data_IF_670336267319
#
_entry.id   IF_670336267319
#
_cell.length_a   1.000
_cell.length_b   1.000
_cell.length_c   1.000
_cell.angle_alpha   90.00
_cell.angle_beta   90.00
_cell.angle_gamma   90.00
#
_symmetry.space_group_name_H-M   'P 1'
#
loop_
_entity.id
_entity.type
_entity.pdbx_description
1 polymer ?
#
# COMPACT_ATOMS: atom_id res chain seq x y z
N UNK A 1 1.41 14.96 -17.65
CA UNK A 1 0.67 14.47 -16.59
C UNK A 1 1.69 14.47 -15.26
N UNK A 2 2.92 14.18 -15.01
CA UNK A 2 3.03 14.07 -13.67
C UNK A 2 3.79 15.21 -13.73
N UNK A 3 4.10 16.28 -14.25
CA UNK A 3 4.71 17.43 -14.42
C UNK A 3 3.40 18.32 -13.60
N UNK A 4 2.15 18.31 -14.02
CA UNK A 4 1.11 18.51 -13.23
C UNK A 4 0.98 18.17 -11.96
N UNK A 5 0.90 17.05 -12.18
CA UNK A 5 0.78 16.60 -10.39
C UNK A 5 1.80 16.99 -9.33
N UNK A 6 2.89 17.26 -10.25
CA UNK A 6 4.18 18.08 -9.44
C UNK A 6 4.07 19.21 -9.08
N UNK A 7 3.27 20.22 -9.92
CA UNK A 7 3.50 21.56 -9.39
C UNK A 7 2.15 21.72 -8.46
N UNK A 8 0.99 21.08 -8.36
CA UNK A 8 -0.56 21.21 -7.98
C UNK A 8 0.35 20.69 -6.28
N UNK A 9 0.01 21.40 -5.58
CA UNK A 9 -0.22 21.22 -4.27
C UNK A 9 -1.43 20.44 -3.63
N UNK A 10 -2.63 20.66 -4.48
CA UNK A 10 -3.89 19.63 -4.18
C UNK A 10 -4.14 18.16 -4.53
N UNK A 11 -2.95 17.96 -5.02
CA UNK A 11 -2.61 16.18 -5.64
C UNK A 11 -1.83 15.68 -5.31
N UNK A 12 -2.20 14.40 -4.49
CA UNK A 12 -1.30 13.38 -3.52
C UNK A 12 -1.57 12.44 -4.44
N UNK A 13 -0.35 11.78 -5.03
CA UNK A 13 0.26 10.42 -6.07
C UNK A 13 -0.04 9.76 -5.36
N UNK A 14 -1.12 8.34 -5.89
CA UNK A 14 -0.92 7.03 -4.95
C UNK A 14 -0.39 6.12 -6.13
N UNK A 15 0.48 5.61 -5.64
CA UNK A 15 1.81 4.76 -6.10
C UNK A 15 1.76 3.39 -5.17
N UNK A 16 1.36 1.53 -6.51
CA UNK A 16 1.46 0.82 -5.65
C UNK A 16 3.18 0.27 -5.88
N UNK A 17 3.05 -0.57 -5.02
CA UNK A 17 4.62 -0.58 -4.27
C UNK A 17 5.16 -2.02 -4.12
N UNK A 18 4.25 -3.12 -4.87
CA UNK A 18 4.53 -4.22 -4.39
C UNK A 18 5.56 -4.80 -5.21
N UNK A 19 6.43 -3.92 -5.96
CA UNK A 19 7.80 -4.83 -6.69
C UNK A 19 7.45 -5.10 -7.94
N UNK A 20 6.28 -5.31 -8.40
CA UNK A 20 5.38 -5.80 -9.58
C UNK A 20 5.71 -5.02 -10.38
N UNK A 21 4.23 -3.83 -10.14
CA UNK A 21 4.13 -2.89 -11.14
C UNK A 21 5.22 -1.78 -11.50
N UNK A 22 6.10 -1.60 -10.30
CA UNK A 22 6.83 -0.26 -10.39
C UNK A 22 8.24 -0.96 -9.88
N UNK A 23 8.98 -0.60 -10.97
CA UNK A 23 10.60 -0.84 -10.21
C UNK A 23 10.89 -0.13 -9.29
N UNK A 24 11.54 -0.47 -8.52
CA UNK A 24 12.36 0.55 -7.28
C UNK A 24 12.86 1.56 -7.30
N UNK A 25 14.06 1.69 -8.51
CA UNK A 25 14.58 2.58 -8.71
C UNK A 25 13.61 3.83 -9.57
N UNK A 26 12.13 3.52 -9.46
CA UNK A 26 11.34 4.37 -10.24
C UNK A 26 10.60 5.06 -8.49
N UNK A 27 10.19 3.97 -7.98
CA UNK A 27 9.65 4.04 -6.81
C UNK A 27 10.18 5.50 -6.05
N UNK A 28 11.89 5.39 -6.09
CA UNK A 28 12.94 6.27 -5.38
C UNK A 28 12.57 7.34 -5.98
N UNK A 29 12.77 7.44 -7.59
CA UNK A 29 12.77 8.78 -8.01
C UNK A 29 11.22 9.58 -8.14
N UNK A 30 9.88 8.77 -8.05
CA UNK A 30 8.69 9.08 -7.52
C UNK A 30 8.87 9.79 -6.48
N UNK A 31 9.27 9.33 -4.93
CA UNK A 31 9.34 10.14 -3.58
C UNK A 31 10.73 11.02 -3.41
N UNK A 32 11.77 11.13 -4.53
CA UNK A 32 12.77 12.16 -4.78
C UNK A 32 12.18 13.53 -5.46
N UNK A 33 10.79 13.35 -6.09
CA UNK A 33 9.92 14.30 -7.23
C UNK A 33 8.81 14.99 -6.41
N UNK A 34 8.61 14.02 -5.46
CA UNK A 34 7.42 14.47 -4.36
C UNK A 34 7.64 14.26 -3.32
N UNK A 35 7.12 15.40 -2.25
CA UNK A 35 7.65 15.34 -0.84
C UNK A 35 6.68 14.13 -0.28
N UNK A 36 7.42 13.59 0.68
CA UNK A 36 6.93 12.20 1.50
C UNK A 36 5.20 12.78 1.70
N UNK A 37 4.90 13.59 2.72
CA UNK A 37 3.63 14.33 2.84
C UNK A 37 2.53 14.08 2.23
N UNK A 38 2.83 13.92 0.60
CA UNK A 38 2.23 14.11 -0.28
C UNK A 38 1.54 12.39 -1.05
N UNK A 39 2.66 11.70 -0.79
CA UNK A 39 2.58 10.50 -1.28
C UNK A 39 1.46 9.42 -0.55
N UNK A 40 1.05 8.57 -1.22
CA UNK A 40 -0.03 7.59 -0.87
C UNK A 40 0.45 6.47 -1.35
N UNK A 41 0.63 5.18 -0.69
CA UNK A 41 1.09 4.16 -1.10
C UNK A 41 -0.65 3.31 -0.99
N UNK A 42 -0.36 2.46 -1.67
CA UNK A 42 -1.73 1.59 -2.62
C UNK A 42 -1.22 0.10 -2.56
N UNK A 43 -1.92 -0.51 -2.79
CA UNK A 43 -1.65 -2.33 -2.90
C UNK A 43 -2.73 -2.62 -4.15
N UNK A 44 -3.55 -1.71 -4.87
CA UNK A 44 -4.36 -2.05 -6.03
C UNK A 44 -4.58 -3.28 -5.97
N UNK A 45 -5.29 -3.95 -4.59
CA UNK A 45 -5.39 -5.28 -4.46
C UNK A 45 -6.40 -5.83 -4.84
N UNK A 46 -6.71 -6.74 -5.73
CA UNK A 46 -6.94 -8.12 -6.35
C UNK A 46 -7.98 -8.48 -5.47
N UNK A 47 -9.29 -9.41 -5.95
CA UNK A 47 -9.65 -10.57 -4.95
C UNK A 47 -9.22 -11.76 -4.90
N UNK A 48 -7.84 -11.82 -5.75
CA UNK A 48 -7.42 -13.03 -5.31
C UNK A 48 -6.41 -12.95 -4.02
N UNK A 49 -5.71 -11.36 -4.05
CA UNK A 49 -5.15 -10.99 -3.06
C UNK A 49 -5.25 -12.03 -1.79
N UNK A 50 -4.25 -12.52 -1.20
CA UNK A 50 -4.11 -13.69 0.34
C UNK A 50 -4.84 -14.84 -0.29
N UNK A 51 -5.38 -15.41 -1.13
CA UNK A 51 -5.84 -17.01 -1.51
C UNK A 51 -4.27 -17.53 -2.09
N UNK A 52 -4.29 -18.88 -2.59
CA UNK A 52 -3.43 -19.65 -3.04
C UNK A 52 -3.35 -19.48 -4.98
N UNK A 53 -2.05 -19.89 -5.24
CA UNK A 53 -1.66 -19.53 -6.16
C UNK A 53 -2.92 -20.46 -7.12
N UNK A 54 -3.10 -19.65 -8.31
CA UNK A 54 -4.56 -20.55 -8.96
C UNK A 54 -5.08 -19.74 -10.31
N UNK A 55 -5.86 -19.95 -10.36
CA UNK A 55 -6.72 -19.35 -11.74
C UNK A 55 -8.15 -18.31 -10.86
N UNK A 56 -7.89 -17.09 -11.60
CA UNK A 56 -9.60 -16.51 -10.72
C UNK A 56 -9.76 -15.15 -11.87
N UNK A 57 -11.00 -14.58 -11.90
CA UNK A 57 -10.87 -13.42 -12.32
C UNK A 57 -10.63 -12.34 -12.32
N UNK A 58 -10.63 -11.06 -13.09
CA UNK A 58 -10.86 -9.68 -12.84
C UNK A 58 -11.52 -8.97 -13.87
N UNK A 59 -12.70 -8.67 -13.29
CA UNK A 59 -12.98 -7.72 -14.72
C UNK A 59 -14.07 -8.51 -15.54
N UNK A 60 -14.24 -9.67 -15.38
CA UNK A 60 -14.58 -11.13 -15.88
C UNK A 60 -13.83 -11.66 -17.22
N UNK A 61 -12.38 -11.05 -16.90
CA UNK A 61 -11.31 -12.07 -17.88
C UNK A 61 -10.43 -12.70 -16.64
N UNK A 62 -10.26 -13.75 -17.14
CA UNK A 62 -9.34 -14.90 -16.76
C UNK A 62 -7.99 -13.95 -16.16
N UNK A 63 -7.70 -14.76 -14.76
CA UNK A 63 -6.06 -14.06 -14.50
C UNK A 63 -5.63 -15.01 -13.63
N UNK A 64 -3.97 -15.78 -14.33
CA UNK A 64 -3.07 -16.43 -13.58
C UNK A 64 -2.42 -16.18 -12.15
N UNK A 65 -2.84 -16.13 -11.02
CA UNK A 65 -1.96 -15.82 -9.95
C UNK A 65 -1.12 -16.61 -9.48
N UNK A 66 0.47 -16.04 -9.43
CA UNK A 66 1.67 -17.14 -8.46
C UNK A 66 2.02 -15.86 -7.53
N UNK A 67 2.34 -16.14 -6.50
CA UNK A 67 2.97 -15.64 -5.31
C UNK A 67 2.02 -14.05 -5.35
N UNK A 68 3.17 -12.89 -5.74
CA UNK A 68 2.18 -11.39 -6.09
C UNK A 68 2.54 -11.41 -7.02
N UNK A 69 2.21 -12.14 -8.74
CA UNK A 69 2.13 -11.78 -9.87
C UNK A 69 0.95 -12.33 -10.28
N UNK A 70 0.10 -11.59 -10.72
CA UNK A 70 -1.30 -11.68 -11.35
C UNK A 70 -1.30 -11.55 -12.85
N UNK A 71 -1.35 -11.89 -13.65
CA UNK A 71 -1.34 -11.91 -14.95
C UNK A 71 -2.74 -12.40 -16.11
N UNK A 72 -2.56 -11.51 -17.04
CA UNK A 72 -3.79 -12.40 -18.24
C UNK A 72 -2.83 -12.98 -18.84
N UNK A 73 -3.78 -13.90 -19.99
CA UNK A 73 -3.62 -14.99 -20.47
C UNK A 73 -2.51 -14.80 -21.54
N UNK A 74 -2.30 -13.60 -21.90
CA UNK A 74 -0.99 -12.85 -23.06
C UNK A 74 -0.13 -12.49 -21.92
N UNK A 75 0.21 -12.48 -20.52
CA UNK A 75 0.98 -12.15 -20.07
C UNK A 75 1.41 -10.83 -19.50
N UNK A 76 -0.28 -10.15 -19.73
CA UNK A 76 0.14 -8.39 -19.32
C UNK A 76 -0.46 -8.78 -17.73
N UNK A 77 0.23 -7.87 -17.00
CA UNK A 77 -0.09 -8.14 -15.25
C UNK A 77 -1.57 -7.45 -15.36
N UNK A 78 -2.15 -7.82 -14.34
CA UNK A 78 -3.72 -7.38 -14.42
C UNK A 78 -3.92 -7.47 -12.77
N UNK A 79 -3.53 -6.28 -12.21
CA UNK A 79 -4.06 -5.57 -10.57
C UNK A 79 -2.56 -6.49 -9.84
N UNK A 80 -2.81 -6.24 -8.74
CA UNK A 80 -2.05 -6.52 -7.86
C UNK A 80 -2.67 -7.44 -6.90
N UNK A 81 -1.31 -8.81 -6.62
CA UNK A 81 -2.10 -9.98 -5.77
C UNK A 81 -1.23 -9.50 -4.06
N UNK A 82 -1.16 -8.64 -4.26
CA UNK A 82 0.03 -8.18 -2.93
C UNK A 82 -0.91 -7.01 -2.02
N UNK A 83 -1.00 -6.99 -0.21
CA UNK A 83 -1.58 -6.71 0.47
C UNK A 83 -0.62 -5.58 1.01
N UNK A 84 -1.19 -4.23 1.34
CA UNK A 84 -0.70 -3.31 1.21
C UNK A 84 0.46 -3.12 2.41
N UNK A 85 0.55 -4.02 3.78
CA UNK A 85 1.42 -4.46 4.49
C UNK A 85 2.87 -4.95 3.64
N UNK A 86 2.42 -6.02 2.66
CA UNK A 86 3.80 -6.27 2.13
C UNK A 86 4.11 -5.20 0.98
N UNK A 87 3.45 -4.19 0.06
CA UNK A 87 4.08 -2.78 -0.12
C UNK A 87 4.72 -2.23 0.73
N UNK A 88 3.97 -1.98 2.12
CA UNK A 88 4.62 -1.04 2.87
C UNK A 88 6.07 -1.85 3.31
N UNK A 89 6.57 -3.33 3.89
CA UNK A 89 7.46 -3.67 3.78
C UNK A 89 8.19 -3.74 2.80
N UNK A 90 8.18 -3.78 1.44
CA UNK A 90 9.42 -3.56 0.18
C UNK A 90 9.38 -1.96 0.34
N UNK A 91 8.84 -1.40 0.69
CA UNK A 91 9.07 -0.02 0.31
C UNK A 91 10.43 0.32 1.48
N UNK A 92 10.63 -0.42 2.41
CA UNK A 92 11.06 -0.06 3.84
C UNK A 92 12.60 -0.60 3.15
N UNK A 93 12.33 -2.76 3.43
CA UNK A 93 13.40 -3.25 2.73
C UNK A 93 14.38 -3.30 1.69
N UNK A 94 13.08 -3.04 0.26
CA UNK A 94 14.15 -2.75 -1.13
C UNK A 94 14.15 -1.21 -1.01
N UNK A 95 13.27 -0.60 -1.36
CA UNK A 95 13.13 0.69 -2.01
C UNK A 95 14.25 1.96 -1.27
N UNK A 96 14.19 1.12 0.51
CA UNK A 96 15.68 1.64 1.47
C UNK A 96 14.53 3.05 1.79
N UNK A 97 13.31 3.25 1.90
CA UNK A 97 13.07 4.05 2.91
C UNK A 97 12.80 4.42 4.40
N UNK A 98 12.91 5.49 5.08
CA UNK A 98 12.35 5.03 6.75
C UNK A 98 11.14 4.65 6.86
N UNK A 99 11.47 3.98 7.76
CA UNK A 99 9.74 3.10 8.25
C UNK A 99 8.35 3.97 8.47
N UNK A 100 9.29 5.49 9.20
CA UNK A 100 8.34 6.31 9.60
C UNK A 100 7.14 7.36 8.26
N UNK A 101 8.26 7.00 7.32
CA UNK A 101 7.95 7.51 6.21
C UNK A 101 6.63 6.48 5.27
N UNK A 102 7.38 5.53 5.12
CA UNK A 102 6.56 4.28 4.81
C UNK A 102 4.53 4.45 5.50
N UNK A 103 5.27 4.44 6.82
CA UNK A 103 3.49 4.27 7.87
C UNK A 103 3.28 5.64 7.71
N UNK A 104 3.50 6.76 7.51
CA UNK A 104 2.90 8.48 7.07
C UNK A 104 2.23 7.99 5.83
N UNK A 105 2.50 7.35 4.37
CA UNK A 105 2.20 7.42 3.46
C UNK A 105 0.79 6.40 3.28
N UNK A 106 0.99 4.95 4.30
CA UNK A 106 -0.02 4.40 4.44
C UNK A 106 -1.15 4.74 5.50
N UNK A 107 -1.19 5.50 5.88
CA UNK A 107 -1.76 5.92 7.55
C UNK A 107 -2.19 7.29 7.57
N UNK A 108 -1.48 7.76 7.56
CA UNK A 108 -1.69 9.41 7.92
C UNK A 108 -2.29 10.19 6.45
N UNK A 109 -1.22 9.65 5.21
CA UNK A 109 -1.74 10.76 4.31
C UNK A 109 -3.08 10.21 3.58
N UNK A 110 -3.22 9.02 3.41
CA UNK A 110 -4.48 8.81 2.92
C UNK A 110 -5.93 8.90 3.76
N UNK A 111 -5.82 8.94 5.07
CA UNK A 111 -6.81 9.10 6.27
C UNK A 111 -7.10 11.02 6.01
N UNK A 112 -5.97 11.87 6.02
CA UNK A 112 -6.42 13.19 5.30
C UNK A 112 -6.95 13.70 4.10
N UNK A 113 -6.43 12.62 2.86
CA UNK A 113 -7.01 12.96 1.75
C UNK A 113 -8.58 12.63 1.33
N UNK A 114 -8.89 11.65 2.58
CA UNK A 114 -10.48 11.45 2.60
C UNK A 114 -10.89 11.75 3.20
N UNK A 115 -10.74 12.45 4.22
CA UNK A 115 -11.13 13.77 5.03
C UNK A 115 -11.69 12.98 6.25
N UNK A 116 -10.98 11.86 6.92
CA UNK A 116 -11.25 10.66 8.07
C UNK A 116 -10.06 10.94 8.88
N UNK A 117 -8.59 11.59 9.03
CA UNK A 117 -7.93 12.18 10.05
C UNK A 117 -8.35 12.61 11.43
N UNK A 118 -9.54 12.78 11.51
CA UNK A 118 -9.78 13.12 12.73
C UNK A 118 -10.04 12.21 14.07
N UNK A 119 -10.79 10.89 12.63
CA UNK A 119 -10.96 9.29 13.03
C UNK A 119 -9.69 8.51 13.40
N UNK A 120 -9.09 8.32 12.32
CA UNK A 120 -8.06 6.81 12.06
C UNK A 120 -6.55 8.22 11.31
N UNK A 121 -5.48 7.19 11.22
CA UNK A 121 -4.41 7.67 10.67
C UNK A 121 -3.36 8.09 11.55
N UNK A 122 -3.82 8.39 12.51
CA UNK A 122 -2.27 8.21 13.56
C UNK A 122 -2.94 7.80 14.94
N UNK A 123 -1.80 7.37 16.31
CA UNK A 123 -1.96 7.09 17.10
C UNK A 123 -2.23 8.35 18.32
N UNK A 124 -3.77 8.95 18.96
CA UNK A 124 -3.76 9.85 19.51
C UNK A 124 -5.20 9.64 20.64
N UNK A 125 -5.32 10.81 21.23
CA UNK A 125 -6.45 10.21 22.27
C UNK A 125 -7.63 10.80 21.64
N UNK A 126 -8.61 10.02 21.72
CA UNK A 126 -10.10 10.37 20.98
C UNK A 126 -10.09 9.92 19.51
N UNK A 127 -9.21 9.18 18.82
CA UNK A 127 -9.17 8.14 17.76
C UNK A 127 -9.45 6.84 17.71
N UNK A 128 -10.05 6.36 16.92
CA UNK A 128 -10.43 5.07 16.83
C UNK A 128 -8.89 4.18 17.15
N UNK A 129 -8.94 2.89 18.01
CA UNK A 129 -7.80 2.50 18.71
C UNK A 129 -7.63 1.08 17.37
N UNK A 130 -7.25 1.10 15.92
CA UNK A 130 -6.96 0.79 14.95
C UNK A 130 -5.86 0.79 14.66
N UNK A 131 -5.09 -0.31 14.63
CA UNK A 131 -3.50 -0.19 14.89
C UNK A 131 -3.10 -1.81 14.61
N UNK A 132 -1.85 -1.40 13.99
CA UNK A 132 -1.51 -2.79 13.65
C UNK A 132 0.25 -3.10 14.73
N UNK A 133 0.57 -3.95 15.58
CA UNK A 133 2.03 -4.00 16.01
C UNK A 133 2.22 -5.26 15.10
N UNK A 134 3.75 -4.88 14.61
CA UNK A 134 4.57 -5.30 13.75
C UNK A 134 5.96 -5.63 15.16
N UNK A 135 6.40 -7.08 14.49
CA UNK A 135 7.77 -7.38 15.14
C UNK A 135 8.89 -6.26 14.12
N UNK A 136 10.44 -6.64 14.88
CA UNK A 136 11.45 -6.11 14.55
C UNK A 136 11.78 -6.35 12.58
N UNK A 137 10.95 -7.14 12.00
CA UNK A 137 11.06 -7.92 10.70
C UNK A 137 10.08 -7.35 10.03
N UNK A 138 9.21 -6.62 10.48
CA UNK A 138 7.94 -5.90 10.10
C UNK A 138 6.87 -7.23 9.67
N UNK A 139 7.40 -8.22 10.65
CA UNK A 139 6.01 -9.26 10.72
C UNK A 139 4.54 -8.77 11.32
N UNK A 140 3.54 -9.08 11.01
CA UNK A 140 2.20 -8.62 11.72
C UNK A 140 1.95 -9.49 13.16
N UNK A 141 2.79 -8.67 14.28
CA UNK A 141 2.66 -9.38 15.35
C UNK A 141 0.86 -9.54 16.11
N UNK A 142 0.11 -8.57 15.93
CA UNK A 142 -1.11 -8.23 16.64
C UNK A 142 -2.02 -7.32 15.23
N UNK A 143 -3.58 -7.15 14.89
CA UNK A 143 -4.08 -6.29 14.83
C UNK A 143 -5.33 -6.13 15.75
N UNK A 144 -5.46 -5.13 15.69
CA UNK A 144 -6.41 -4.23 16.99
C UNK A 144 -7.55 -3.21 16.11
N UNK A 145 -8.68 -3.49 16.07
CA UNK A 145 -9.77 -2.59 15.85
C UNK A 145 -10.88 -2.56 16.30
N UNK A 146 -10.90 -1.09 16.78
CA UNK A 146 -11.93 -0.33 18.36
C UNK A 146 -11.33 -1.01 19.13
N UNK A 147 -9.72 -1.26 19.63
CA UNK A 147 -9.70 -1.49 20.31
C UNK A 147 -9.34 -2.58 20.85
N UNK A 148 -10.02 -3.61 20.09
CA UNK A 148 -10.14 -4.94 20.00
C UNK A 148 -9.21 -5.71 19.58
N UNK A 149 -8.05 -7.09 20.32
CA UNK A 149 -7.38 -7.62 19.17
C UNK A 149 -8.36 -8.79 18.19
N UNK A 150 -7.59 -8.78 16.43
CA UNK A 150 -8.51 -9.33 15.40
C UNK A 150 -7.74 -10.91 15.72
N UNK A 151 -8.59 -12.08 15.62
CA UNK A 151 -8.02 -13.32 15.71
C UNK A 151 -8.75 -13.71 14.34
N UNK A 152 -7.69 -14.12 13.38
CA UNK A 152 -7.78 -14.82 12.24
C UNK A 152 -8.50 -16.20 12.66
#
# INVERSE_FOLDING_TARGET
>A
MIGAVRDSEKCHPELICDGVHIHPSVIRATFAMFSADRMILISDSMRATGLEDGEYTLGGQPVTVRGNLATLHDGTIAGSATNLMDCMRFVVKTVGLPLETAVMCATENPAKEIGIFNEVGSISVGKRADFVLLDQELNIAAVYIDGKEFTC
#
